data_IF_602299405868
#
_entry.id   IF_602299405868
#
_cell.length_a   1.000
_cell.length_b   1.000
_cell.length_c   1.000
_cell.angle_alpha   90.00
_cell.angle_beta   90.00
_cell.angle_gamma   90.00
#
_symmetry.space_group_name_H-M   'P 1'
#
loop_
_entity.id
_entity.type
_entity.pdbx_description
1 polymer ?
#
# COMPACT_ATOMS: atom_id res chain seq x y z
N UNK A 1 -4.44 -69.37 39.04
CA UNK A 1 -4.22 -68.15 38.98
C UNK A 1 -4.57 -67.39 40.44
N UNK A 2 -3.41 -66.69 40.66
CA UNK A 2 -3.32 -65.71 42.39
C UNK A 2 -4.31 -64.71 42.34
N UNK A 3 -5.20 -64.35 43.57
CA UNK A 3 -5.93 -62.96 43.56
C UNK A 3 -5.11 -61.79 42.89
N UNK A 4 -4.07 -61.43 42.88
CA UNK A 4 -3.29 -60.57 42.57
C UNK A 4 -3.62 -60.46 40.91
N UNK A 5 -3.03 -61.96 40.03
CA UNK A 5 -3.81 -62.33 39.16
C UNK A 5 -4.75 -61.72 38.18
N UNK A 6 -5.84 -62.15 39.12
CA UNK A 6 -6.96 -61.78 38.50
C UNK A 6 -7.67 -60.36 38.97
N UNK A 7 -7.14 -59.55 39.83
CA UNK A 7 -7.44 -57.77 39.37
C UNK A 7 -6.68 -57.72 38.84
N UNK A 8 -5.32 -57.62 38.45
CA UNK A 8 -4.52 -57.17 37.11
C UNK A 8 -5.44 -57.33 35.47
N UNK A 9 -5.26 -58.53 35.15
CA UNK A 9 -6.55 -59.11 33.98
C UNK A 9 -7.91 -57.89 34.18
N UNK A 10 -8.42 -57.84 35.67
CA UNK A 10 -9.44 -56.96 35.54
C UNK A 10 -9.53 -55.88 35.03
N UNK A 11 -7.93 -54.75 35.54
CA UNK A 11 -7.93 -53.64 35.46
C UNK A 11 -7.51 -53.36 33.84
N UNK A 12 -6.61 -54.63 33.25
CA UNK A 12 -6.45 -54.37 31.89
C UNK A 12 -7.57 -54.94 30.86
N UNK A 13 -8.52 -55.47 31.32
CA UNK A 13 -10.05 -55.55 30.76
C UNK A 13 -10.65 -53.96 30.83
N UNK A 14 -10.74 -53.40 32.03
CA UNK A 14 -11.44 -52.32 32.10
C UNK A 14 -10.66 -50.74 31.16
N UNK A 15 -9.51 -50.84 31.04
CA UNK A 15 -8.40 -50.04 30.61
C UNK A 15 -8.71 -49.94 29.04
N UNK A 16 -8.91 -51.49 28.58
CA UNK A 16 -8.93 -51.94 26.73
C UNK A 16 -10.44 -51.32 26.63
N UNK A 17 -11.19 -51.56 27.37
CA UNK A 17 -12.94 -50.78 27.04
C UNK A 17 -13.12 -49.53 27.12
N UNK A 18 -12.29 -49.11 28.46
CA UNK A 18 -12.39 -47.60 28.37
C UNK A 18 -11.92 -47.03 26.35
N UNK A 19 -10.71 -47.30 26.21
CA UNK A 19 -10.27 -47.10 25.27
C UNK A 19 -11.01 -47.45 23.60
N UNK A 20 -12.02 -48.53 23.90
CA UNK A 20 -13.09 -49.00 22.77
C UNK A 20 -13.86 -48.12 22.94
N UNK A 21 -14.14 -47.43 23.88
CA UNK A 21 -15.29 -46.00 24.15
C UNK A 21 -14.90 -44.92 23.48
N UNK A 22 -14.02 -44.75 24.13
CA UNK A 22 -13.30 -43.38 23.28
C UNK A 22 -12.78 -43.48 21.66
N UNK A 23 -12.52 -44.54 21.05
CA UNK A 23 -12.36 -44.65 19.71
C UNK A 23 -14.07 -44.87 19.20
N UNK A 24 -14.63 -45.42 19.46
CA UNK A 24 -16.29 -45.52 19.41
C UNK A 24 -16.74 -43.76 19.33
N UNK A 25 -16.53 -43.46 20.09
CA UNK A 25 -17.25 -42.35 20.19
C UNK A 25 -16.30 -41.00 19.55
N UNK A 26 -14.93 -40.61 19.33
CA UNK A 26 -14.35 -40.24 18.38
C UNK A 26 -14.74 -40.44 16.62
N UNK A 27 -14.93 -41.95 16.84
CA UNK A 27 -15.42 -42.40 15.03
C UNK A 27 -16.78 -41.96 14.79
N UNK A 28 -17.99 -41.85 16.01
CA UNK A 28 -19.24 -41.30 15.70
C UNK A 28 -19.26 -40.05 15.55
N UNK A 29 -18.47 -39.34 16.27
CA UNK A 29 -18.41 -37.73 16.38
C UNK A 29 -18.14 -37.14 15.16
N UNK A 30 -16.38 -37.82 14.47
CA UNK A 30 -16.55 -37.92 13.18
C UNK A 30 -17.42 -38.16 12.23
N UNK A 31 -18.17 -38.57 11.83
CA UNK A 31 -18.93 -39.53 11.12
C UNK A 31 -20.46 -38.39 11.10
N UNK A 32 -20.75 -37.95 12.47
CA UNK A 32 -21.93 -37.07 12.40
C UNK A 32 -20.93 -35.91 12.08
N UNK A 33 -19.97 -35.61 12.32
CA UNK A 33 -19.66 -34.46 11.86
C UNK A 33 -19.55 -33.99 10.26
N UNK A 34 -19.30 -35.23 9.16
CA UNK A 34 -18.62 -35.69 8.07
C UNK A 34 -20.44 -35.67 7.30
N UNK A 35 -21.17 -36.07 8.51
CA UNK A 35 -22.95 -36.28 8.02
C UNK A 35 -23.71 -34.93 7.93
N UNK A 36 -23.31 -33.84 8.75
CA UNK A 36 -23.66 -32.90 8.89
C UNK A 36 -23.69 -31.55 7.56
N UNK A 37 -24.44 -32.05 6.82
CA UNK A 37 -24.55 -30.99 5.50
C UNK A 37 -24.65 -29.87 5.62
N UNK A 38 -23.37 -29.67 5.56
CA UNK A 38 -22.78 -27.76 6.08
C UNK A 38 -23.32 -27.16 3.93
N UNK A 39 -24.34 -26.53 4.45
CA UNK A 39 -24.86 -25.91 3.21
C UNK A 39 -23.41 -25.54 2.46
N UNK A 40 -22.86 -26.02 1.29
CA UNK A 40 -21.66 -25.93 0.55
C UNK A 40 -22.11 -24.19 0.46
N UNK A 41 -21.32 -23.32 1.27
CA UNK A 41 -21.22 -21.93 0.76
C UNK A 41 -21.31 -21.91 -0.79
N UNK A 42 -22.11 -21.24 -1.51
CA UNK A 42 -22.07 -21.07 -2.73
C UNK A 42 -20.69 -21.51 -3.31
N UNK A 43 -20.43 -22.26 -4.34
CA UNK A 43 -19.10 -22.48 -5.48
C UNK A 43 -18.25 -21.18 -4.97
N UNK A 44 -17.24 -21.31 -4.69
CA UNK A 44 -16.24 -20.05 -4.57
C UNK A 44 -16.58 -19.32 -6.10
N UNK A 45 -17.09 -18.80 -6.14
CA UNK A 45 -16.96 -17.78 -7.53
C UNK A 45 -16.04 -17.01 -7.37
N UNK A 46 -14.81 -17.16 -8.36
CA UNK A 46 -13.28 -16.62 -8.14
C UNK A 46 -13.55 -15.60 -8.71
N UNK A 47 -13.69 -14.48 -8.27
CA UNK A 47 -13.46 -13.15 -8.61
C UNK A 47 -13.01 -12.38 -9.95
N UNK A 48 -13.23 -12.33 -10.75
CA UNK A 48 -13.00 -11.39 -11.81
C UNK A 48 -12.15 -10.33 -11.48
N UNK A 49 -10.61 -10.55 -11.83
CA UNK A 49 -10.33 -9.45 -11.53
C UNK A 49 -10.33 -8.11 -12.23
N UNK A 50 -10.72 -6.81 -11.82
CA UNK A 50 -10.87 -5.64 -13.16
C UNK A 50 -9.52 -5.43 -13.31
N UNK A 51 -9.63 -4.75 -14.74
CA UNK A 51 -7.73 -4.22 -15.12
C UNK A 51 -6.95 -3.59 -14.55
N UNK A 52 -7.55 -2.71 -13.35
CA UNK A 52 -6.59 -2.28 -12.29
C UNK A 52 -6.05 -3.43 -11.81
N UNK A 53 -6.86 -3.82 -11.15
CA UNK A 53 -6.48 -5.26 -10.30
C UNK A 53 -5.00 -6.28 -10.69
N UNK A 54 -5.49 -5.94 -12.46
CA UNK A 54 -4.23 -7.18 -12.72
C UNK A 54 -3.14 -6.19 -13.53
N UNK A 55 -3.00 -4.74 -13.58
CA UNK A 55 -1.73 -4.09 -13.24
C UNK A 55 -0.73 -4.28 -11.93
N UNK A 56 0.63 -5.25 -12.20
CA UNK A 56 1.67 -5.07 -11.29
C UNK A 56 2.81 -4.19 -11.44
N UNK A 57 2.89 -3.38 -11.04
CA UNK A 57 4.04 -2.58 -10.93
C UNK A 57 5.24 -3.22 -10.43
N UNK A 58 6.30 -2.61 -10.78
CA UNK A 58 7.71 -3.53 -10.76
C UNK A 58 8.17 -2.74 -9.43
N UNK A 59 8.52 -3.43 -8.60
CA UNK A 59 9.28 -3.26 -7.38
C UNK A 59 11.00 -3.95 -7.26
N UNK A 60 11.44 -3.03 -7.38
CA UNK A 60 12.89 -3.23 -6.65
C UNK A 60 13.58 -3.45 -5.43
N UNK A 61 12.18 -3.38 -4.36
CA UNK A 61 12.84 -3.98 -3.31
C UNK A 61 14.47 -3.62 -2.78
N UNK A 62 15.04 -2.31 -2.60
CA UNK A 62 16.36 -1.67 -2.18
C UNK A 62 16.64 -2.43 -0.75
N UNK A 63 17.60 -2.67 -0.45
CA UNK A 63 18.10 -2.80 1.16
C UNK A 63 18.96 -2.33 1.28
N UNK A 64 20.22 -1.56 0.71
CA UNK A 64 21.35 -0.64 0.33
C UNK A 64 20.99 0.10 0.27
N UNK A 65 21.92 2.02 0.64
CA UNK A 65 21.73 3.02 -0.29
C UNK A 65 22.45 2.86 -1.61
N UNK A 66 23.35 1.19 -2.05
CA UNK A 66 23.85 1.54 -2.93
C UNK A 66 22.92 0.60 -4.48
N UNK A 67 21.92 0.18 -3.75
CA UNK A 67 20.83 -0.13 -4.14
C UNK A 67 20.02 1.02 -4.70
N UNK A 68 20.04 1.83 -3.75
CA UNK A 68 18.70 3.12 -4.03
C UNK A 68 19.46 3.93 -4.92
N UNK A 69 20.66 4.34 -5.17
CA UNK A 69 22.07 4.98 -6.57
C UNK A 69 21.97 4.48 -7.64
N UNK A 70 21.22 3.19 -7.64
CA UNK A 70 20.52 2.50 -9.26
C UNK A 70 19.57 3.40 -10.03
N UNK A 71 18.76 4.09 -9.31
CA UNK A 71 18.05 5.16 -9.78
C UNK A 71 18.58 6.43 -10.26
N UNK A 72 19.66 6.48 -9.75
CA UNK A 72 20.42 8.06 -10.38
C UNK A 72 20.49 7.34 -12.06
N UNK A 73 20.31 9.18 -13.08
CA UNK A 73 19.90 9.09 -14.25
C UNK A 73 18.79 8.32 -14.65
N UNK A 74 17.76 7.98 -14.05
CA UNK A 74 16.48 7.28 -13.84
C UNK A 74 15.08 8.10 -14.15
N UNK A 75 14.26 7.52 -14.85
CA UNK A 75 12.90 8.81 -14.64
C UNK A 75 12.00 7.54 -13.68
N UNK A 76 11.50 8.18 -12.58
CA UNK A 76 10.39 7.45 -11.39
C UNK A 76 9.01 8.13 -11.32
N UNK A 77 8.24 7.81 -11.52
CA UNK A 77 6.67 8.47 -11.30
C UNK A 77 5.86 8.43 -9.78
N UNK A 78 5.23 9.58 -9.65
CA UNK A 78 4.58 9.21 -8.25
C UNK A 78 3.49 8.33 -8.62
N UNK A 79 3.30 7.37 -7.27
CA UNK A 79 2.49 6.49 -7.63
C UNK A 79 1.12 7.29 -6.39
N UNK A 80 0.16 6.39 -6.84
CA UNK A 80 -1.19 7.16 -6.42
C UNK A 80 -1.47 6.61 -5.07
N UNK A 81 -1.22 8.06 -3.79
CA UNK A 81 -0.85 7.50 -1.99
C UNK A 81 0.34 7.94 -1.74
N UNK A 82 1.41 8.42 -3.15
CA UNK A 82 3.15 8.07 -2.86
C UNK A 82 2.78 9.84 -2.77
N UNK A 83 2.35 11.06 -2.53
CA UNK A 83 2.15 12.16 -2.43
C UNK A 83 3.21 12.49 -0.60
N UNK A 84 4.13 13.20 -0.85
CA UNK A 84 4.78 13.85 -0.18
C UNK A 84 5.65 14.94 0.09
N UNK A 85 5.23 15.86 1.23
CA UNK A 85 6.55 17.05 1.35
C UNK A 85 7.31 16.68 0.37
N UNK A 86 8.12 17.42 -0.43
CA UNK A 86 8.99 17.49 -0.99
C UNK A 86 10.13 18.90 -0.59
N UNK A 87 11.65 18.99 -0.55
CA UNK A 87 11.93 20.17 -0.53
C UNK A 87 13.04 20.58 -1.47
N UNK A 88 13.61 22.01 -1.13
CA UNK A 88 14.37 22.22 -2.10
C UNK A 88 15.77 21.56 -1.25
N UNK A 89 16.73 21.09 -2.42
CA UNK A 89 18.07 20.76 -2.33
C UNK A 89 18.96 21.40 -2.53
N UNK A 90 19.56 21.97 -1.73
CA UNK A 90 20.50 23.13 -1.16
C UNK A 90 22.52 22.50 -1.49
N UNK A 91 22.48 21.40 -2.35
CA UNK A 91 23.63 20.89 -2.17
C UNK A 91 24.05 18.98 -0.74
N UNK A 92 23.00 18.45 -1.10
CA UNK A 92 22.49 17.04 -0.47
C UNK A 92 22.38 17.86 0.93
N UNK A 93 21.45 18.91 1.01
CA UNK A 93 21.08 19.66 2.32
C UNK A 93 19.75 20.10 1.73
N UNK A 94 18.10 20.08 2.99
CA UNK A 94 17.29 20.09 2.39
C UNK A 94 16.67 20.91 4.36
N UNK A 95 16.02 22.09 4.11
CA UNK A 95 15.46 22.69 5.28
C UNK A 95 13.69 22.08 5.38
N UNK A 96 13.76 21.02 6.07
CA UNK A 96 12.58 20.58 6.51
C UNK A 96 11.71 20.99 7.32
N UNK A 97 11.84 22.73 7.90
CA UNK A 97 10.84 23.41 8.19
C UNK A 97 9.97 23.90 6.88
N UNK A 98 10.38 24.12 5.86
CA UNK A 98 10.24 24.58 4.27
C UNK A 98 9.79 23.79 3.32
N UNK A 99 9.00 23.21 3.58
CA UNK A 99 8.41 21.96 2.46
C UNK A 99 8.35 23.44 1.01
N UNK A 100 8.63 22.86 -0.63
CA UNK A 100 8.16 23.34 -1.06
C UNK A 100 6.58 22.99 -1.78
N UNK A 101 6.21 22.07 -1.55
CA UNK A 101 4.84 21.08 -2.08
C UNK A 101 4.81 19.60 -2.01
N UNK A 102 3.75 19.39 -2.30
CA UNK A 102 3.42 17.73 -2.24
C UNK A 102 3.77 17.04 -3.66
N UNK A 103 4.24 16.05 -3.90
CA UNK A 103 4.43 15.26 -5.07
C UNK A 103 2.86 14.97 -5.62
N UNK A 104 2.56 15.25 -6.31
CA UNK A 104 1.03 14.57 -7.14
C UNK A 104 1.55 13.27 -7.90
N UNK A 105 0.56 12.57 -8.01
CA UNK A 105 0.26 11.25 -8.67
C UNK A 105 0.98 11.60 -10.09
N UNK A 106 1.28 10.19 -10.68
CA UNK A 106 2.15 10.30 -12.00
C UNK A 106 3.15 11.32 -12.40
N UNK A 107 3.53 12.15 -11.65
CA UNK A 107 4.39 13.04 -11.78
C UNK A 107 5.52 12.55 -12.08
N UNK A 108 6.38 12.78 -12.66
CA UNK A 108 7.22 12.24 -13.51
C UNK A 108 8.51 13.11 -12.69
N UNK A 109 9.63 12.29 -12.19
CA UNK A 109 10.64 12.88 -11.49
C UNK A 109 12.42 12.12 -11.78
N UNK A 110 13.31 12.92 -12.52
CA UNK A 110 14.37 12.42 -12.80
C UNK A 110 15.42 12.50 -11.56
N UNK A 111 15.67 10.85 -11.18
CA UNK A 111 16.69 11.03 -10.19
C UNK A 111 17.67 11.77 -10.40
N UNK A 112 18.93 12.44 -9.74
CA UNK A 112 20.18 12.79 -10.12
C UNK A 112 20.95 12.51 -8.71
N UNK A 113 20.55 12.56 -7.97
CA UNK A 113 21.46 12.03 -6.23
C UNK A 113 20.31 11.46 -5.77
N UNK A 114 21.28 10.34 -4.40
CA UNK A 114 20.53 10.02 -3.66
C UNK A 114 21.86 10.20 -2.11
N UNK A 115 21.17 10.71 -1.29
CA UNK A 115 22.21 10.77 -0.19
C UNK A 115 21.28 10.79 1.62
N UNK A 116 22.39 11.00 2.24
CA UNK A 116 21.67 10.90 3.89
C UNK A 116 21.66 12.08 4.63
N UNK A 117 20.76 12.07 5.22
CA UNK A 117 21.04 13.24 6.09
C UNK A 117 19.89 13.29 7.42
N UNK A 118 21.20 14.21 8.38
CA UNK A 118 19.60 13.32 9.62
C UNK A 118 18.95 14.28 10.08
N UNK A 119 17.29 14.10 10.08
CA UNK A 119 16.08 14.76 10.21
C UNK A 119 16.83 16.13 11.17
N UNK A 120 16.05 17.03 11.77
CA UNK A 120 16.29 17.81 12.86
C UNK A 120 15.23 16.75 14.09
N UNK A 121 15.34 16.55 15.30
CA UNK A 121 14.61 16.08 16.34
C UNK A 121 13.19 16.82 16.48
N UNK A 122 12.74 17.77 16.02
CA UNK A 122 11.58 18.75 15.76
C UNK A 122 11.18 18.97 14.53
N UNK A 123 11.30 18.26 13.42
CA UNK A 123 11.01 18.26 12.07
C UNK A 123 9.75 17.40 12.03
N UNK A 124 8.56 17.38 11.69
CA UNK A 124 7.64 16.91 11.25
C UNK A 124 7.99 15.23 10.70
N UNK A 125 7.52 14.62 11.30
CA UNK A 125 7.48 12.86 10.12
C UNK A 125 7.10 13.09 9.32
N UNK A 126 8.17 12.76 8.52
CA UNK A 126 7.71 12.34 6.82
C UNK A 126 7.19 10.85 6.86
N UNK A 127 6.19 10.90 5.83
CA UNK A 127 5.46 9.33 6.25
C UNK A 127 5.59 8.13 7.71
N UNK A 128 6.48 7.20 7.21
CA UNK A 128 6.63 6.25 8.54
C UNK A 128 7.81 6.73 9.17
N UNK A 129 8.58 7.76 8.45
CA UNK A 129 10.11 8.00 8.82
C UNK A 129 10.21 9.12 10.48
N UNK A 130 10.57 8.58 11.50
CA UNK A 130 10.39 9.44 12.48
C UNK A 130 11.32 10.86 12.40
N UNK A 131 10.82 11.96 13.31
CA UNK A 131 12.18 13.11 13.58
C UNK A 131 13.69 13.07 13.95
N UNK A 132 14.39 13.40 13.83
CA UNK A 132 15.73 12.73 14.29
C UNK A 132 16.28 12.08 14.17
N UNK A 133 15.68 10.75 12.62
CA UNK A 133 16.49 9.98 12.05
C UNK A 133 17.34 10.37 11.04
N UNK A 134 18.59 9.54 11.22
CA UNK A 134 18.91 9.64 9.77
C UNK A 134 17.92 8.97 8.83
N UNK A 135 17.29 10.27 7.55
CA UNK A 135 16.88 9.68 6.94
C UNK A 135 17.92 9.86 4.96
N UNK A 136 16.83 8.84 3.95
CA UNK A 136 17.42 8.79 2.92
C UNK A 136 16.74 9.70 2.04
N UNK A 137 17.22 10.23 1.30
CA UNK A 137 16.67 11.10 0.53
C UNK A 137 17.17 10.97 -1.23
N UNK A 138 16.04 10.81 -2.16
CA UNK A 138 16.22 11.34 -3.72
C UNK A 138 16.61 12.35 -3.96
N UNK A 139 17.16 12.97 -4.21
CA UNK A 139 17.74 14.62 -5.15
C UNK A 139 16.68 13.88 -6.48
N UNK A 140 16.42 14.90 -7.28
CA UNK A 140 15.71 14.99 -8.29
C UNK A 140 15.57 16.20 -8.83
N UNK A 141 15.39 16.35 -10.19
CA UNK A 141 14.53 17.27 -11.35
C UNK A 141 12.87 16.72 -11.41
N UNK A 142 12.29 18.03 -11.84
CA UNK A 142 11.01 17.77 -12.00
C UNK A 142 11.00 18.28 -13.68
N UNK A 143 11.19 17.76 -14.55
CA UNK A 143 10.93 17.94 -15.83
C UNK A 143 9.91 18.94 -16.32
N UNK A 144 8.76 18.81 -16.15
CA UNK A 144 7.40 19.51 -16.54
C UNK A 144 7.23 20.92 -14.93
N UNK A 145 8.03 21.39 -14.81
CA UNK A 145 8.21 22.20 -14.06
C UNK A 145 8.73 23.61 -14.59
N UNK A 146 8.00 25.03 -13.74
CA UNK A 146 8.86 25.96 -14.39
C UNK A 146 10.10 26.27 -14.58
N UNK A 147 11.30 25.56 -13.52
CA UNK A 147 12.37 25.48 -13.59
C UNK A 147 12.58 23.98 -13.79
N UNK A 148 12.90 23.46 -14.44
CA UNK A 148 13.38 21.86 -14.82
C UNK A 148 14.87 21.67 -14.80
N UNK A 149 15.50 22.70 -14.21
CA UNK A 149 16.70 22.13 -13.35
C UNK A 149 16.93 22.39 -11.88
N UNK A 150 16.13 22.93 -11.62
CA UNK A 150 15.74 23.29 -10.18
C UNK A 150 16.34 21.68 -9.03
N UNK A 151 16.51 21.26 -8.25
CA UNK A 151 16.98 20.16 -7.45
C UNK A 151 16.07 20.26 -6.19
N UNK A 152 15.32 19.04 -6.21
CA UNK A 152 14.51 18.91 -5.04
C UNK A 152 15.25 17.64 -4.57
N UNK A 153 14.50 17.56 -3.26
CA UNK A 153 14.58 16.15 -2.37
C UNK A 153 13.17 15.33 -1.89
N UNK A 154 13.58 14.41 -1.41
CA UNK A 154 12.29 13.86 -1.08
C UNK A 154 12.44 12.21 0.12
N UNK A 155 12.50 12.32 1.30
CA UNK A 155 12.88 11.43 2.12
C UNK A 155 11.96 10.32 1.40
N UNK A 156 12.62 9.35 1.41
CA UNK A 156 12.04 7.98 0.95
C UNK A 156 12.50 6.15 1.72
N UNK A 157 13.61 6.89 2.84
CA UNK A 157 13.96 5.56 3.77
C UNK A 157 14.41 6.72 4.83
N UNK A 158 14.88 5.65 6.05
CA UNK A 158 15.53 5.90 7.42
C UNK A 158 16.87 4.40 7.41
N UNK A 159 17.66 5.68 8.17
CA UNK A 159 18.87 4.31 8.75
C UNK A 159 18.77 4.15 9.72
N UNK A 160 18.65 3.32 10.56
CA UNK A 160 18.69 2.82 12.09
C UNK A 160 19.00 1.54 12.75
N UNK A 161 19.45 1.70 13.56
CA UNK A 161 20.02 0.24 14.37
C UNK A 161 20.63 -0.21 13.59
N UNK A 162 21.34 0.14 11.99
CA UNK A 162 22.42 -0.54 11.24
C UNK A 162 21.59 -1.21 10.20
N UNK A 163 20.17 -0.91 10.01
CA UNK A 163 19.26 -1.19 8.62
C UNK A 163 19.07 -0.47 8.23
N UNK A 164 18.85 -0.39 6.82
CA UNK A 164 18.03 1.02 6.42
C UNK A 164 16.76 0.32 5.48
N UNK A 165 15.61 1.04 6.08
CA UNK A 165 14.52 0.71 5.81
C UNK A 165 14.50 2.00 4.66
N UNK A 166 13.52 1.38 2.93
CA UNK A 166 13.27 2.58 2.36
C UNK A 166 11.78 1.96 1.81
N UNK A 167 11.38 2.58 1.84
CA UNK A 167 9.75 2.86 1.66
C UNK A 167 9.67 3.68 -0.48
N UNK A 168 10.52 3.84 -0.67
CA UNK A 168 10.32 4.05 -2.38
C UNK A 168 9.52 2.98 -2.85
N UNK A 169 9.76 1.71 -3.14
CA UNK A 169 8.40 0.85 -3.51
C UNK A 169 7.09 1.33 -3.10
N UNK A 170 6.91 2.11 -2.40
CA UNK A 170 5.32 2.02 -2.03
C UNK A 170 4.81 3.62 -2.69
N UNK A 171 6.19 4.82 -2.76
CA UNK A 171 5.96 5.99 -2.91
C UNK A 171 5.87 6.28 -5.06
N UNK A 172 6.85 5.30 -5.72
CA UNK A 172 7.08 5.14 -7.08
C UNK A 172 6.93 4.35 -7.39
N UNK A 173 6.14 4.64 -8.76
CA UNK A 173 6.37 3.95 -9.99
C UNK A 173 7.67 3.71 -10.63
N UNK A 174 8.25 2.96 -11.22
CA UNK A 174 9.66 2.43 -11.83
C UNK A 174 9.18 2.51 -13.44
N UNK A 175 8.15 2.50 -13.86
CA UNK A 175 7.60 2.42 -15.42
C UNK A 175 6.59 3.50 -15.54
N UNK A 176 6.28 4.10 -16.87
CA UNK A 176 5.58 5.13 -16.78
C UNK A 176 4.20 4.39 -16.31
N UNK A 177 3.08 5.17 -15.81
CA UNK A 177 1.99 4.64 -15.37
C UNK A 177 0.24 4.72 -16.48
N UNK A 178 1.14 5.71 -17.42
CA UNK A 178 -0.01 5.66 -18.47
C UNK A 178 0.48 4.50 -19.14
N UNK A 179 1.45 3.91 -19.69
CA UNK A 179 1.72 2.66 -20.07
C UNK A 179 1.25 1.52 -19.48
N UNK A 180 1.46 1.44 -17.60
CA UNK A 180 0.37 0.34 -16.84
C UNK A 180 -0.83 0.43 -17.01
N UNK A 181 -1.44 1.92 -17.24
CA UNK A 181 -2.80 1.95 -16.85
C UNK A 181 -3.25 2.16 -18.06
N UNK A 182 -2.81 1.94 -19.26
CA UNK A 182 -2.94 2.14 -20.71
C UNK A 182 -4.63 2.35 -20.80
N UNK A 183 -5.51 1.16 -20.20
CA UNK A 183 -7.17 1.15 -20.46
C UNK A 183 -7.54 2.11 -19.64
N UNK A 184 -7.47 3.49 -19.46
CA UNK A 184 -8.07 4.51 -18.59
C UNK A 184 -8.35 4.86 -20.41
N UNK A 185 -7.34 5.06 -20.73
CA UNK A 185 -7.57 5.87 -22.10
C UNK A 185 -7.48 7.21 -21.89
N UNK A 186 -7.01 7.97 -22.78
CA UNK A 186 -6.49 9.45 -23.33
C UNK A 186 -6.60 10.04 -22.54
N UNK A 187 -8.56 10.34 -22.45
CA UNK A 187 -9.31 11.09 -21.82
C UNK A 187 -9.23 11.40 -20.40
N UNK A 188 -9.46 10.23 -19.80
CA UNK A 188 -9.39 9.78 -18.31
C UNK A 188 -8.02 10.22 -18.11
N UNK A 189 -6.50 9.81 -18.79
CA UNK A 189 -5.52 10.60 -18.22
C UNK A 189 -5.43 12.32 -18.59
N UNK A 190 -5.86 12.52 -19.06
CA UNK A 190 -5.67 14.17 -19.39
C UNK A 190 -6.51 15.10 -18.29
N UNK A 191 -7.90 14.07 -17.48
CA UNK A 191 -8.12 14.89 -16.12
C UNK A 191 -7.28 14.30 -15.13
N UNK A 192 -6.49 13.12 -15.05
CA UNK A 192 -5.57 12.72 -13.95
C UNK A 192 -4.21 13.73 -14.07
N UNK A 193 -3.76 13.91 -15.33
CA UNK A 193 -2.44 14.72 -15.22
C UNK A 193 -2.61 16.08 -14.71
N UNK A 194 -4.08 16.71 -14.71
CA UNK A 194 -4.56 17.97 -14.50
C UNK A 194 -4.65 18.06 -12.77
N UNK A 195 -4.92 17.05 -12.51
CA UNK A 195 -5.29 16.88 -10.90
C UNK A 195 -6.83 17.02 -10.75
N UNK A 196 -7.88 16.82 -11.58
CA UNK A 196 -8.78 17.38 -11.36
C UNK A 196 -9.99 16.13 -11.35
N UNK A 197 -10.81 15.99 -10.44
CA UNK A 197 -11.58 14.92 -10.08
C UNK A 197 -12.72 15.36 -11.70
N UNK A 198 -13.21 14.17 -12.22
CA UNK A 198 -14.11 14.14 -13.13
C UNK A 198 -15.63 12.81 -12.85
N UNK A 199 -16.73 12.95 -13.01
CA UNK A 199 -17.75 11.94 -13.21
C UNK A 199 -17.18 10.73 -13.69
N UNK A 200 -17.14 9.38 -13.00
CA UNK A 200 -17.02 8.01 -13.71
C UNK A 200 -15.81 7.81 -14.07
N UNK A 201 -14.87 8.85 -13.07
CA UNK A 201 -13.38 8.31 -12.28
C UNK A 201 -14.02 7.34 -11.25
N UNK A 202 -12.65 5.69 -11.60
CA UNK A 202 -12.54 4.94 -10.67
C UNK A 202 -12.24 5.64 -9.43
N UNK A 203 -12.44 4.68 -7.84
CA UNK A 203 -11.42 5.12 -6.73
C UNK A 203 -10.12 5.33 -7.81
N UNK A 204 -9.37 4.40 -7.83
CA UNK A 204 -8.03 4.35 -8.18
C UNK A 204 -7.62 5.51 -9.27
N UNK A 205 -8.34 6.07 -10.09
CA UNK A 205 -8.09 7.07 -11.05
C UNK A 205 -8.26 8.18 -10.03
N UNK A 206 -9.15 8.66 -8.87
CA UNK A 206 -9.27 9.24 -7.97
C UNK A 206 -8.37 9.79 -7.56
N UNK A 207 -7.54 8.17 -7.09
CA UNK A 207 -6.65 8.07 -5.57
C UNK A 207 -5.36 8.80 -6.62
N UNK A 208 -5.00 8.40 -7.89
CA UNK A 208 -4.00 8.90 -8.71
C UNK A 208 -3.98 10.48 -9.29
N UNK A 209 -5.45 11.06 -9.40
CA UNK A 209 -5.00 12.46 -9.70
C UNK A 209 -5.56 13.29 -8.26
N UNK A 210 -6.12 12.81 -7.14
CA UNK A 210 -6.17 14.25 -5.58
C UNK A 210 -5.07 13.38 -4.80
N UNK A 211 -4.80 12.29 -4.86
CA UNK A 211 -3.24 11.76 -3.86
C UNK A 211 -4.43 10.73 -2.67
N UNK A 212 -3.64 11.39 -1.50
CA UNK A 212 -4.39 10.41 -0.80
C UNK A 212 -5.52 10.37 0.17
N UNK A 213 -6.12 9.32 0.37
CA UNK A 213 -7.61 9.18 0.80
C UNK A 213 -7.49 9.67 2.18
N UNK A 214 -8.08 10.61 3.04
CA UNK A 214 -8.08 11.77 4.20
C UNK A 214 -9.06 10.33 4.76
N UNK A 215 -10.09 10.19 4.33
CA UNK A 215 -11.30 9.05 5.20
C UNK A 215 -12.07 8.45 4.02
N UNK A 216 -12.03 7.45 4.24
CA UNK A 216 -13.36 6.32 3.69
C UNK A 216 -14.39 6.35 4.08
N UNK A 217 -15.27 6.56 3.98
CA UNK A 217 -16.74 6.45 4.46
C UNK A 217 -17.30 5.06 3.94
N UNK A 218 -17.32 3.59 4.81
CA UNK A 218 -17.99 2.89 4.05
C UNK A 218 -16.84 1.55 3.58
N UNK A 219 -16.94 0.60 4.06
CA UNK A 219 -15.81 -0.49 3.79
C UNK A 219 -15.11 -1.24 2.37
N UNK A 220 -16.43 -0.96 1.22
CA UNK A 220 -16.54 -1.80 -0.20
C UNK A 220 -15.50 -0.35 -0.84
N UNK A 221 -14.21 -0.43 -1.22
CA UNK A 221 -13.71 0.31 -2.41
C UNK A 221 -14.70 0.12 -3.74
N UNK A 222 -14.52 0.96 -3.71
CA UNK A 222 -15.64 1.38 -5.13
C UNK A 222 -17.12 1.88 -5.03
N UNK A 223 -18.05 1.55 -3.69
CA UNK A 223 -18.85 1.59 -3.27
C UNK A 223 -19.25 2.60 -2.15
N UNK A 224 -18.35 3.14 -2.11
CA UNK A 224 -18.05 4.57 -0.50
C UNK A 224 -18.06 5.89 -0.64
N UNK A 225 -18.55 6.64 -0.42
CA UNK A 225 -17.97 7.99 -0.32
C UNK A 225 -16.72 8.34 0.25
N UNK A 226 -15.62 9.12 -0.30
CA UNK A 226 -14.16 8.90 0.16
C UNK A 226 -13.90 10.42 0.20
N UNK A 227 -12.99 10.98 0.98
CA UNK A 227 -12.41 12.19 1.19
C UNK A 227 -11.08 12.16 0.71
N UNK A 228 -11.01 13.24 -0.21
CA UNK A 228 -9.52 13.67 -0.26
C UNK A 228 -8.89 14.94 -0.11
N UNK A 229 -7.82 14.84 0.24
CA UNK A 229 -7.37 16.46 0.88
C UNK A 229 -7.09 17.27 -0.58
N UNK A 230 -6.44 16.49 -1.70
CA UNK A 230 -6.46 17.23 -3.17
C UNK A 230 -5.65 18.46 -2.77
N UNK A 231 -4.15 18.34 -2.07
CA UNK A 231 -3.36 19.63 -2.00
C UNK A 231 -4.04 20.79 -1.63
N UNK A 232 -4.57 20.72 -0.32
CA UNK A 232 -5.73 21.40 0.51
C UNK A 232 -6.78 22.26 0.29
N UNK A 233 -7.15 21.58 -0.97
CA UNK A 233 -8.85 22.22 -1.77
C UNK A 233 -9.57 20.52 -1.74
N UNK A 234 -9.98 20.62 -0.47
CA UNK A 234 -10.51 19.02 0.02
C UNK A 234 -11.67 18.55 -0.75
N UNK A 235 -12.09 17.37 -1.18
CA UNK A 235 -13.13 17.44 -2.08
C UNK A 235 -13.02 16.04 -1.54
N UNK A 236 -14.82 15.61 -1.43
CA UNK A 236 -15.43 14.51 -1.54
C UNK A 236 -15.91 13.41 -2.48
N UNK A 237 -15.91 12.21 -2.76
CA UNK A 237 -16.59 12.05 -4.18
C UNK A 237 -17.38 10.50 -3.67
N UNK A 238 -18.75 10.34 -3.92
CA UNK A 238 -19.30 9.17 -3.41
C UNK A 238 -19.47 8.55 -4.69
N UNK A 239 -18.66 7.04 -4.72
CA UNK A 239 -18.56 6.10 -5.40
C UNK A 239 -19.96 5.30 -5.65
N UNK A 240 -20.06 4.57 -6.71
CA UNK A 240 -21.15 3.08 -7.16
C UNK A 240 -20.66 2.35 -8.03
N UNK A 241 -20.66 1.33 -7.80
CA UNK A 241 -19.93 0.27 -9.09
C UNK A 241 -18.66 0.69 -9.62
N UNK A 242 -17.79 1.50 -8.71
CA UNK A 242 -16.45 1.87 -9.20
C UNK A 242 -16.31 3.06 -10.23
N UNK A 243 -17.19 3.80 -9.82
CA UNK A 243 -17.65 5.04 -10.54
C UNK A 243 -17.74 5.94 -9.81
N UNK A 244 -17.32 7.07 -10.29
CA UNK A 244 -17.66 8.61 -9.27
C UNK A 244 -18.99 9.45 -9.87
N UNK A 245 -20.12 9.30 -9.08
CA UNK A 245 -21.42 9.61 -9.52
C UNK A 245 -21.90 10.83 -8.56
N UNK A 246 -20.87 11.15 -7.64
CA UNK A 246 -21.07 12.69 -6.80
C UNK A 246 -19.60 13.31 -6.45
N UNK A 247 -19.80 14.24 -7.02
CA UNK A 247 -18.61 15.20 -6.43
C UNK A 247 -18.79 16.45 -5.87
N UNK A 248 -17.97 16.49 -4.25
CA UNK A 248 -18.46 17.72 -3.39
C UNK A 248 -17.51 18.13 -2.88
N UNK A 249 -17.19 19.66 -3.68
CA UNK A 249 -15.66 20.23 -2.51
C UNK A 249 -16.03 20.13 -0.87
N UNK A 250 -14.81 20.58 -0.66
CA UNK A 250 -14.74 20.73 0.94
C UNK A 250 -14.90 21.60 0.96
N UNK A 251 -15.81 22.25 2.50
CA UNK A 251 -15.83 23.19 2.85
C UNK A 251 -14.25 23.98 3.87
#
# INVERSE_FOLDING_TARGET
>A
MTKGMKIALGVLAAFVLAIGVEALWIHHRNTSAESADVPRKDAYVKPTLTEDQAVYPRKLRPDSLKDERELIGKTIWVSAGGQMDYYKDTGKHVDYAKPIGVLLGAEPLIIRDVFEEKAPANSRAVFRIAPGQRQVLLGFTMPNSTDPKAMYAVPVGNFDEGVYNFFTDEIFFYDDPHVLYKHWGPEMWAHVDKHEPVLGMSENQAMMALGQVITPHGDNAGDRSVSFDNNGKPVTIDFQNNKAVKITPGS
#
